data_IF_956832228766
#
_entry.id   IF_956832228766
#
_cell.length_a   1.000
_cell.length_b   1.000
_cell.length_c   1.000
_cell.angle_alpha   90.00
_cell.angle_beta   90.00
_cell.angle_gamma   90.00
#
_symmetry.space_group_name_H-M   'P 1'
#
loop_
_entity.id
_entity.type
_entity.pdbx_description
1 polymer ?
#
# COMPACT_ATOMS: atom_id res chain seq x y z
N UNK A 1 -15.86 2.35 16.79
CA UNK A 1 -15.33 1.01 16.54
C UNK A 1 -14.04 1.04 17.09
N UNK A 2 -13.00 0.16 17.70
CA UNK A 2 -12.16 0.50 18.52
C UNK A 2 -11.00 1.11 17.59
N UNK A 3 -10.28 2.03 17.82
CA UNK A 3 -9.50 3.38 16.95
C UNK A 3 -8.00 2.30 16.82
N UNK A 4 -7.78 2.42 15.42
CA UNK A 4 -6.43 1.05 15.24
C UNK A 4 -5.24 1.72 15.62
N UNK A 5 -4.63 0.89 16.98
CA UNK A 5 -3.43 1.44 17.68
C UNK A 5 -2.29 1.68 16.82
N UNK A 6 -1.85 2.96 16.28
CA UNK A 6 -0.98 3.40 15.44
C UNK A 6 0.67 2.95 15.34
N UNK A 7 1.04 2.91 16.94
CA UNK A 7 2.01 1.88 17.01
C UNK A 7 2.48 0.71 16.18
N UNK A 8 1.25 0.07 16.86
CA UNK A 8 1.09 -1.45 15.64
C UNK A 8 1.60 -1.23 14.56
N UNK A 9 0.75 -0.32 13.70
CA UNK A 9 0.52 0.49 12.28
C UNK A 9 2.08 0.83 11.81
N UNK A 10 2.84 1.23 13.03
CA UNK A 10 3.80 1.80 12.71
C UNK A 10 5.04 0.77 12.84
N UNK A 11 4.91 -0.38 13.36
CA UNK A 11 6.14 -1.40 13.69
C UNK A 11 6.02 -2.14 12.56
N UNK A 12 5.02 -2.56 11.82
CA UNK A 12 5.10 -3.29 10.56
C UNK A 12 6.15 -3.40 9.55
N UNK A 13 6.62 -4.50 9.28
CA UNK A 13 7.89 -4.84 8.63
C UNK A 13 7.68 -4.60 6.84
N UNK A 14 8.54 -3.54 6.38
CA UNK A 14 8.34 -3.21 5.08
C UNK A 14 8.54 -4.35 4.06
N UNK A 15 8.89 -5.36 4.41
CA UNK A 15 8.86 -6.60 3.86
C UNK A 15 7.15 -7.27 3.51
N UNK A 16 6.63 -7.28 4.59
CA UNK A 16 5.34 -7.77 5.31
C UNK A 16 4.27 -7.17 4.64
N UNK A 17 4.66 -5.14 4.27
CA UNK A 17 3.80 -4.42 3.58
C UNK A 17 4.07 -5.01 2.25
N UNK A 18 4.70 -4.87 1.57
CA UNK A 18 5.82 -5.54 0.24
C UNK A 18 4.70 -6.49 -0.18
N UNK A 19 4.87 -7.32 0.74
CA UNK A 19 3.97 -9.30 -0.09
C UNK A 19 2.65 -9.08 0.10
N UNK A 20 1.90 -8.00 1.52
CA UNK A 20 0.59 -7.65 1.37
C UNK A 20 0.54 -6.78 -0.51
N UNK A 21 0.86 -6.16 -0.44
CA UNK A 21 0.77 -5.06 -1.80
C UNK A 21 0.93 -5.90 -3.07
N UNK A 22 1.91 -6.59 -3.11
CA UNK A 22 1.56 -8.01 -4.40
C UNK A 22 0.93 -8.77 -4.51
N UNK A 23 -0.27 -8.79 -3.36
CA UNK A 23 -1.51 -9.77 -3.51
C UNK A 23 -2.41 -9.17 -4.28
N UNK A 24 -2.76 -7.52 -3.29
CA UNK A 24 -3.42 -6.37 -3.80
C UNK A 24 -3.33 -6.80 -5.24
N UNK A 25 -1.94 -6.32 -6.04
CA UNK A 25 -2.12 -5.84 -7.69
C UNK A 25 -2.39 -6.83 -7.98
N UNK A 26 -1.67 -8.08 -7.74
CA UNK A 26 -2.20 -9.65 -8.44
C UNK A 26 -3.62 -9.88 -8.80
N UNK A 27 -4.73 -9.21 -7.59
CA UNK A 27 -6.54 -9.39 -7.85
C UNK A 27 -6.67 -8.55 -8.20
N UNK A 28 -6.30 -7.33 -8.74
CA UNK A 28 -6.57 -6.45 -9.68
C UNK A 28 -6.20 -6.31 -11.05
N UNK A 29 -5.73 -7.27 -11.21
CA UNK A 29 -4.58 -7.72 -13.10
C UNK A 29 -5.77 -7.75 -14.12
N UNK A 30 -6.31 -8.16 -13.94
CA UNK A 30 -7.58 -8.55 -15.09
C UNK A 30 -8.93 -7.50 -15.27
N UNK A 31 -8.69 -6.32 -14.22
CA UNK A 31 -9.43 -5.07 -14.23
C UNK A 31 -9.00 -4.12 -15.24
N UNK A 32 -9.57 -3.09 -15.60
CA UNK A 32 -9.32 -1.55 -16.46
C UNK A 32 -8.70 -1.30 -15.66
N UNK A 33 -7.67 -0.28 -16.44
CA UNK A 33 -6.90 0.80 -15.70
C UNK A 33 -7.33 2.08 -14.42
N UNK A 34 -8.68 2.13 -15.43
CA UNK A 34 -9.29 2.96 -14.33
C UNK A 34 -10.22 2.42 -12.99
N UNK A 35 -10.22 1.26 -13.51
CA UNK A 35 -11.23 0.08 -12.40
C UNK A 35 -10.27 0.22 -11.22
N UNK A 36 -8.83 -0.56 -11.84
CA UNK A 36 -7.73 -0.39 -10.60
C UNK A 36 -7.76 0.77 -9.99
N UNK A 37 -7.15 1.78 -10.41
CA UNK A 37 -7.26 2.96 -9.66
C UNK A 37 -8.69 3.64 -8.69
N UNK A 38 -9.40 3.43 -9.32
CA UNK A 38 -10.71 3.97 -9.07
C UNK A 38 -10.96 2.97 -7.62
N UNK A 39 -10.67 1.46 -7.84
CA UNK A 39 -10.87 0.48 -6.46
C UNK A 39 -10.05 0.73 -5.42
N UNK A 40 -8.74 1.11 -5.64
CA UNK A 40 -7.48 1.53 -4.86
C UNK A 40 -8.34 2.45 -3.74
N UNK A 41 -8.35 3.54 -4.41
CA UNK A 41 -8.68 4.89 -3.70
C UNK A 41 -10.07 4.85 -2.99
N UNK A 42 -10.67 3.74 -3.37
CA UNK A 42 -12.04 3.82 -2.41
C UNK A 42 -11.93 2.71 -1.34
N UNK A 43 -11.02 1.89 -1.80
CA UNK A 43 -10.56 1.35 -0.63
C UNK A 43 -9.89 1.58 0.55
N UNK A 44 -8.42 2.40 0.14
CA UNK A 44 -8.27 3.22 0.86
C UNK A 44 -8.57 4.10 1.83
N UNK A 45 -10.02 4.86 1.06
CA UNK A 45 -10.41 6.20 1.76
C UNK A 45 -11.34 5.32 3.13
N UNK A 46 -11.99 3.78 2.47
CA UNK A 46 -12.97 3.37 3.78
C UNK A 46 -12.37 2.63 4.38
N UNK A 47 -10.91 2.50 4.56
CA UNK A 47 -10.12 1.60 5.67
C UNK A 47 -9.76 2.77 6.07
N UNK A 48 -9.63 3.99 5.90
CA UNK A 48 -8.86 5.19 6.46
C UNK A 48 -10.32 6.19 7.28
N UNK A 49 -11.44 5.52 7.14
CA UNK A 49 -12.81 6.28 7.85
C UNK A 49 -12.61 4.99 8.86
N UNK A 50 -13.13 3.83 8.41
CA UNK A 50 -13.56 2.61 9.37
C UNK A 50 -11.89 2.84 10.54
N UNK A 51 -10.75 2.92 10.60
CA UNK A 51 -9.79 2.79 11.32
C UNK A 51 -9.76 4.16 12.10
N UNK A 52 -10.45 5.22 11.78
CA UNK A 52 -10.32 6.30 12.43
C UNK A 52 -8.68 7.01 12.43
N UNK A 53 -8.42 6.74 10.70
CA UNK A 53 -6.57 7.56 10.44
C UNK A 53 -7.14 8.85 9.85
N UNK A 54 -5.96 9.42 9.89
CA UNK A 54 -6.03 10.76 8.75
C UNK A 54 -4.81 9.92 7.04
N UNK A 55 -5.95 10.40 6.46
CA UNK A 55 -5.31 10.22 4.78
C UNK A 55 -4.30 10.67 4.77
N UNK A 56 -3.86 12.06 5.05
CA UNK A 56 -2.47 12.84 5.25
C UNK A 56 -1.31 11.64 5.62
N UNK A 57 -1.73 11.57 7.01
CA UNK A 57 -1.11 10.58 7.44
C UNK A 57 -0.28 9.69 7.13
N UNK A 58 -1.42 8.31 6.53
CA UNK A 58 -1.27 7.20 5.61
C UNK A 58 -0.51 7.58 4.48
N UNK A 59 -0.48 8.49 3.89
CA UNK A 59 0.75 9.18 2.63
C UNK A 59 1.74 9.13 3.19
N UNK A 60 1.99 10.52 4.13
CA UNK A 60 3.16 10.69 4.87
C UNK A 60 4.06 8.98 5.23
N UNK A 61 3.23 8.15 5.65
CA UNK A 61 3.86 7.26 6.44
C UNK A 61 4.10 6.17 4.96
N UNK A 62 3.19 6.08 4.24
CA UNK A 62 3.77 4.98 2.99
C UNK A 62 5.02 5.73 2.47
N UNK A 63 5.44 7.37 2.30
CA UNK A 63 6.51 7.78 1.85
C UNK A 63 7.81 7.18 2.84
N UNK A 64 7.51 7.42 3.88
CA UNK A 64 8.94 6.75 4.71
C UNK A 64 8.95 5.21 4.79
N UNK A 65 7.62 4.37 4.43
CA UNK A 65 8.45 2.96 3.84
C UNK A 65 8.96 2.77 2.65
N UNK A 66 8.61 3.39 1.33
CA UNK A 66 9.25 3.66 0.25
C UNK A 66 10.73 4.31 0.27
N UNK A 67 10.70 5.54 1.28
CA UNK A 67 11.81 5.78 1.55
C UNK A 67 13.04 4.60 2.06
N UNK A 68 12.66 4.13 3.53
CA UNK A 68 13.45 3.32 4.01
C UNK A 68 13.45 2.03 3.13
N UNK A 69 12.75 1.41 2.24
CA UNK A 69 12.94 0.56 0.91
C UNK A 69 14.19 1.21 0.28
N UNK A 70 14.03 2.13 -0.32
CA UNK A 70 14.95 2.53 -1.39
C UNK A 70 16.69 2.90 -0.74
N UNK A 71 16.54 2.84 1.17
CA UNK A 71 17.48 2.44 1.79
C UNK A 71 18.34 1.27 1.89
N UNK A 72 17.40 0.47 2.47
CA UNK A 72 17.87 -0.80 3.25
C UNK A 72 17.29 -1.94 2.87
N UNK A 73 16.07 -1.73 1.82
CA UNK A 73 15.56 -3.19 1.16
C UNK A 73 14.91 -2.81 -0.17
N UNK A 74 15.43 -2.29 -1.02
CA UNK A 74 16.00 -2.19 -2.20
C UNK A 74 14.83 -3.24 -2.93
N UNK A 75 15.11 -4.46 -3.19
CA UNK A 75 14.55 -5.11 -4.07
C UNK A 75 13.27 -5.63 -4.08
N UNK A 76 12.25 -5.00 -2.62
CA UNK A 76 10.63 -5.72 -2.43
C UNK A 76 10.31 -4.02 -2.91
N UNK A 77 10.39 -3.24 -3.10
CA UNK A 77 9.64 -2.10 -3.53
C UNK A 77 9.91 -1.79 -5.19
N UNK A 78 11.61 -1.90 -5.37
CA UNK A 78 11.41 -2.03 -6.67
C UNK A 78 10.85 -2.93 -7.56
N UNK A 79 10.36 -4.37 -6.79
CA UNK A 79 9.74 -5.84 -7.56
C UNK A 79 8.54 -5.10 -7.41
N UNK A 80 7.84 -4.42 -6.83
CA UNK A 80 6.79 -3.84 -6.63
C UNK A 80 6.38 -2.98 -8.16
N UNK A 81 7.23 -1.86 -7.96
CA UNK A 81 7.06 -0.97 -8.86
C UNK A 81 7.11 -1.42 -10.46
N UNK A 82 7.80 -2.59 -10.65
CA UNK A 82 7.90 -3.41 -12.00
C UNK A 82 7.15 -3.90 -12.12
N UNK A 83 6.19 -5.02 -11.00
CA UNK A 83 5.07 -5.59 -11.15
C UNK A 83 4.03 -4.82 -11.50
N UNK A 84 3.82 -3.32 -11.15
CA UNK A 84 2.39 -2.42 -11.74
C UNK A 84 2.68 -2.28 -13.03
N UNK A 85 4.24 -1.79 -13.48
CA UNK A 85 4.52 -1.31 -14.86
C UNK A 85 4.19 -2.95 -15.71
N UNK A 86 4.41 -3.97 -15.05
CA UNK A 86 4.27 -5.39 -16.13
C UNK A 86 2.86 -5.87 -15.72
N UNK A 87 2.30 -5.78 -15.09
CA UNK A 87 0.90 -6.26 -14.60
C UNK A 87 -0.68 -5.52 -14.76
N UNK A 88 -0.48 -4.42 -14.21
CA UNK A 88 -1.42 -3.43 -14.39
C UNK A 88 -1.00 -2.37 -15.92
N UNK A 89 -1.66 -3.13 -16.71
CA UNK A 89 -1.83 -2.86 -18.17
C UNK A 89 -3.36 -2.37 -18.50
#
# INVERSE_FOLDING_TARGET
MPKLNTDKLNSTAAHAVAVAAFRTIDSLQDLSREMQVNAIAVLFKLLSEEYGLSISSLLSRADLIIKDADKYYHAEVKALRDYIRLELK
#
